data_IF_787150991473
#
_entry.id   IF_787150991473
#
_cell.length_a   1.000
_cell.length_b   1.000
_cell.length_c   1.000
_cell.angle_alpha   90.00
_cell.angle_beta   90.00
_cell.angle_gamma   90.00
#
_symmetry.space_group_name_H-M   'P 1'
#
loop_
_entity.id
_entity.type
_entity.pdbx_description
1 polymer ?
#
# COMPACT_ATOMS: atom_id res chain seq x y z
N UNK A 1 -28.34 -11.97 -22.80
CA UNK A 1 -28.80 -12.67 -21.42
C UNK A 1 -27.62 -12.30 -20.87
N UNK A 2 -28.06 -11.69 -19.97
CA UNK A 2 -26.57 -11.43 -18.91
C UNK A 2 -26.61 -12.36 -17.59
N UNK A 3 -26.06 -12.10 -16.60
CA UNK A 3 -24.42 -12.41 -16.57
C UNK A 3 -24.01 -13.40 -15.78
N UNK A 4 -22.93 -14.10 -15.44
CA UNK A 4 -21.97 -14.21 -14.33
C UNK A 4 -20.95 -13.42 -13.98
N UNK A 5 -21.26 -12.35 -12.87
CA UNK A 5 -20.57 -12.01 -12.36
C UNK A 5 -19.42 -12.69 -11.36
N UNK A 6 -18.14 -12.97 -11.03
CA UNK A 6 -17.23 -13.29 -10.12
C UNK A 6 -16.53 -12.39 -9.25
N UNK A 7 -17.05 -11.09 -8.26
CA UNK A 7 -15.98 -10.26 -7.78
C UNK A 7 -15.31 -11.28 -6.85
N UNK A 8 -13.78 -11.54 -7.22
CA UNK A 8 -12.83 -12.11 -6.26
C UNK A 8 -12.09 -10.62 -5.33
N UNK A 9 -12.87 -10.14 -4.33
CA UNK A 9 -12.45 -9.29 -3.13
C UNK A 9 -11.15 -9.87 -2.68
N UNK A 10 -10.19 -9.17 -2.83
CA UNK A 10 -8.69 -9.28 -1.52
C UNK A 10 -9.56 -9.29 -0.28
N UNK A 11 -9.36 -10.45 0.65
CA UNK A 11 -9.62 -9.98 1.80
C UNK A 11 -8.42 -9.65 2.64
N UNK A 12 -9.11 -8.01 2.41
CA UNK A 12 -8.22 -7.18 3.56
C UNK A 12 -8.08 -7.65 4.61
N UNK A 13 -7.18 -8.02 5.39
CA UNK A 13 -7.04 -8.40 6.55
C UNK A 13 -6.94 -6.62 7.13
N UNK A 14 -7.83 -5.88 7.14
CA UNK A 14 -7.83 -4.46 7.75
C UNK A 14 -8.37 -5.02 9.80
N UNK A 15 -7.58 -4.56 10.37
CA UNK A 15 -8.02 -4.56 11.74
C UNK A 15 -8.90 -5.56 12.00
N UNK A 16 -8.53 -6.95 12.42
CA UNK A 16 -9.52 -7.67 13.11
C UNK A 16 -9.09 -7.59 14.55
N UNK A 17 -9.89 -6.39 15.19
CA UNK A 17 -9.29 -6.53 16.58
C UNK A 17 -9.94 -8.09 17.35
N UNK A 18 -8.89 -8.72 17.42
CA UNK A 18 -8.91 -10.23 18.15
C UNK A 18 -9.10 -9.42 19.71
N UNK A 19 -10.46 -10.07 20.02
CA UNK A 19 -11.37 -10.31 21.24
C UNK A 19 -10.44 -11.08 22.03
N UNK A 20 -9.62 -12.18 22.01
CA UNK A 20 -8.91 -13.09 22.72
C UNK A 20 -7.35 -12.48 23.05
N UNK A 21 -7.20 -11.32 23.07
CA UNK A 21 -6.05 -10.67 23.59
C UNK A 21 -4.57 -11.71 23.27
N UNK A 22 -4.26 -11.82 21.86
CA UNK A 22 -3.06 -12.46 21.08
C UNK A 22 -2.39 -10.95 20.21
N UNK A 23 -1.22 -11.45 20.96
CA UNK A 23 -0.05 -9.84 20.06
C UNK A 23 0.41 -10.78 18.88
N UNK A 24 -0.51 -10.26 17.99
CA UNK A 24 0.12 -10.52 16.35
C UNK A 24 1.48 -9.27 16.08
N UNK A 25 2.48 -10.80 15.84
CA UNK A 25 3.83 -9.77 16.09
C UNK A 25 4.74 -10.70 14.88
N UNK A 26 5.85 -9.90 14.36
CA UNK A 26 6.07 -10.29 12.89
C UNK A 26 6.80 -11.75 13.31
N UNK A 27 6.74 -12.42 14.02
CA UNK A 27 7.70 -13.70 14.49
C UNK A 27 6.18 -14.69 14.11
N UNK A 28 5.03 -14.13 14.79
CA UNK A 28 3.89 -15.17 14.55
C UNK A 28 3.52 -14.98 13.02
N UNK A 29 3.55 -14.11 11.94
CA UNK A 29 3.65 -13.39 10.87
C UNK A 29 4.28 -14.40 9.84
N UNK A 30 5.99 -14.51 10.29
CA UNK A 30 6.69 -15.59 9.37
C UNK A 30 6.50 -16.66 9.60
N UNK A 31 5.83 -17.30 10.71
CA UNK A 31 5.69 -18.33 10.81
C UNK A 31 3.94 -18.96 9.82
N UNK A 32 3.46 -18.19 10.57
CA UNK A 32 1.90 -18.71 9.56
C UNK A 32 1.98 -18.17 7.96
N UNK A 33 2.94 -17.63 7.10
CA UNK A 33 3.84 -17.30 6.17
C UNK A 33 4.62 -18.08 5.79
N UNK A 34 5.24 -18.97 6.60
CA UNK A 34 5.63 -19.98 6.24
C UNK A 34 5.14 -21.04 5.92
N UNK A 35 3.81 -21.46 6.63
CA UNK A 35 2.88 -22.66 6.42
C UNK A 35 2.35 -22.42 5.46
N UNK A 36 1.65 -21.21 5.28
CA UNK A 36 0.87 -20.75 4.07
C UNK A 36 1.07 -20.32 2.61
N UNK A 37 2.40 -20.41 2.65
CA UNK A 37 2.69 -19.46 1.64
C UNK A 37 3.21 -20.95 0.57
N UNK A 38 2.82 -20.43 -0.48
CA UNK A 38 2.35 -21.28 -1.58
C UNK A 38 1.68 -22.74 -1.90
N UNK A 39 0.83 -22.80 -0.81
CA UNK A 39 -0.12 -23.79 -0.61
C UNK A 39 -1.60 -23.79 -1.27
N UNK A 40 -1.64 -25.32 -1.62
CA UNK A 40 -3.47 -24.58 -1.92
C UNK A 40 -4.16 -24.91 -0.41
N UNK A 41 -4.99 -24.08 0.20
CA UNK A 41 -5.95 -24.24 1.15
C UNK A 41 -7.41 -24.10 0.22
N UNK A 42 -8.20 -25.20 0.85
CA UNK A 42 -9.68 -25.06 1.01
C UNK A 42 -10.21 -24.29 1.86
N UNK A 43 -11.63 -23.29 1.53
CA UNK A 43 -12.32 -22.58 2.42
C UNK A 43 -13.89 -23.04 2.49
N UNK A 44 -14.52 -22.73 3.19
CA UNK A 44 -15.86 -22.45 4.39
C UNK A 44 -16.17 -21.24 4.29
N UNK A 45 -16.83 -20.58 4.22
CA UNK A 45 -17.59 -19.56 4.25
C UNK A 45 -18.80 -19.71 5.04
N UNK A 46 -18.62 -19.19 6.50
CA UNK A 46 -18.98 -19.40 7.84
C UNK A 46 -20.11 -17.87 8.56
N UNK A 47 -19.77 -16.75 7.62
CA UNK A 47 -20.92 -15.95 7.60
C UNK A 47 -20.42 -14.65 6.76
N UNK A 48 -21.38 -13.83 6.80
CA UNK A 48 -21.38 -12.47 5.78
C UNK A 48 -22.15 -11.32 6.07
N UNK A 49 -21.53 -10.30 6.64
CA UNK A 49 -22.11 -8.39 6.84
C UNK A 49 -21.70 -7.88 6.30
N UNK A 50 -22.29 -7.38 5.40
CA UNK A 50 -21.89 -6.50 4.38
C UNK A 50 -21.06 -6.67 3.35
N UNK A 51 -19.86 -6.35 3.66
CA UNK A 51 -18.40 -6.60 2.51
C UNK A 51 -17.54 -7.35 3.55
N UNK A 52 -17.49 -7.71 4.63
CA UNK A 52 -16.61 -8.71 5.29
C UNK A 52 -17.49 -10.09 5.23
N UNK A 53 -16.12 -11.16 5.17
CA UNK A 53 -16.77 -12.19 4.91
C UNK A 53 -15.99 -13.11 6.42
N UNK A 54 -16.47 -14.01 7.03
CA UNK A 54 -15.85 -14.56 8.19
C UNK A 54 -16.11 -16.01 7.80
N UNK A 55 -15.16 -16.84 7.46
CA UNK A 55 -14.31 -18.22 6.65
C UNK A 55 -13.39 -18.83 7.73
N UNK A 56 -13.56 -20.38 7.32
CA UNK A 56 -12.37 -20.91 7.83
C UNK A 56 -11.78 -21.29 6.68
N UNK A 57 -10.58 -21.48 6.99
CA UNK A 57 -9.52 -22.01 5.94
C UNK A 57 -9.10 -23.55 6.46
N UNK A 58 -8.55 -24.30 5.30
CA UNK A 58 -8.35 -26.06 5.45
C UNK A 58 -6.79 -25.96 5.17
N UNK A 59 -6.23 -26.31 4.99
CA UNK A 59 -4.68 -26.86 4.76
C UNK A 59 -4.72 -28.17 4.95
N UNK A 60 -4.35 -29.16 3.59
CA UNK A 60 -4.44 -30.64 3.72
C UNK A 60 -5.94 -31.05 4.20
N UNK A 61 -6.73 -31.12 4.71
CA UNK A 61 -7.63 -30.99 4.88
C UNK A 61 -7.71 -30.70 6.65
N UNK A 62 -7.17 -30.22 6.98
CA UNK A 62 -6.78 -29.72 8.36
C UNK A 62 -7.03 -28.22 9.01
N UNK A 63 -7.97 -27.83 9.91
CA UNK A 63 -8.64 -26.58 10.61
C UNK A 63 -7.66 -25.69 10.91
N UNK A 64 -6.65 -24.73 9.93
CA UNK A 64 -6.05 -24.08 10.31
C UNK A 64 -5.96 -23.65 11.59
N UNK A 65 -7.31 -23.05 11.77
CA UNK A 65 -7.59 -22.12 12.84
C UNK A 65 -6.89 -22.97 14.48
N UNK A 66 -7.52 -24.17 14.49
CA UNK A 66 -7.15 -25.42 15.03
C UNK A 66 -5.79 -25.73 15.36
N UNK A 67 -4.92 -25.65 14.23
CA UNK A 67 -3.34 -25.97 13.84
C UNK A 67 -2.86 -24.70 15.00
N UNK A 68 -3.02 -23.68 14.65
CA UNK A 68 -2.57 -21.81 14.77
C UNK A 68 -3.05 -21.88 16.77
N UNK A 69 -4.30 -22.65 17.10
CA UNK A 69 -4.67 -22.38 18.26
C UNK A 69 -3.77 -23.53 19.01
N UNK A 70 -3.43 -24.77 18.80
CA UNK A 70 -2.41 -25.72 19.22
C UNK A 70 -1.21 -25.05 19.77
N UNK A 71 -1.03 -24.51 18.69
CA UNK A 71 0.76 -24.21 18.28
C UNK A 71 0.99 -23.16 19.44
N UNK A 72 -0.51 -22.19 20.13
CA UNK A 72 -0.10 -21.57 20.80
C UNK A 72 -0.46 -19.92 20.20
N UNK A 73 -0.64 -19.68 18.88
CA UNK A 73 -0.08 -18.60 18.10
C UNK A 73 -1.48 -17.61 17.66
N UNK A 74 -2.83 -18.41 18.60
CA UNK A 74 -4.00 -17.92 18.54
C UNK A 74 -4.55 -19.07 19.51
N UNK A 75 -5.87 -17.51 20.53
CA UNK A 75 -6.97 -18.04 21.58
C UNK A 75 -7.94 -18.37 20.54
N UNK A 76 -8.50 -19.44 21.00
CA UNK A 76 -10.41 -19.96 20.75
C UNK A 76 -10.85 -18.23 20.83
N UNK A 77 -11.51 -17.61 19.66
CA UNK A 77 -13.04 -16.83 19.75
C UNK A 77 -14.04 -17.63 19.51
N UNK A 78 -15.58 -17.41 20.46
CA UNK A 78 -16.85 -18.06 19.93
C UNK A 78 -17.03 -17.30 18.96
N UNK A 79 -18.29 -18.19 17.46
CA UNK A 79 -18.19 -17.50 16.24
C UNK A 79 -19.47 -16.55 16.66
N UNK A 80 -20.13 -16.52 18.30
CA UNK A 80 -20.63 -15.24 18.24
C UNK A 80 -20.27 -14.04 18.59
N UNK A 81 -19.00 -14.19 19.39
CA UNK A 81 -17.77 -12.62 19.50
C UNK A 81 -17.78 -12.23 18.24
N UNK A 82 -17.64 -13.31 17.02
CA UNK A 82 -16.97 -12.74 15.85
C UNK A 82 -17.65 -12.00 14.98
N UNK A 83 -19.23 -12.76 15.24
CA UNK A 83 -20.21 -12.24 14.32
C UNK A 83 -20.42 -10.75 15.21
N UNK A 84 -20.25 -11.12 16.36
CA UNK A 84 -20.67 -9.03 17.45
C UNK A 84 -19.80 -8.34 16.41
N UNK A 85 -18.05 -8.74 16.36
CA UNK A 85 -17.66 -7.66 15.72
C UNK A 85 -17.57 -7.30 14.38
N UNK A 86 -18.23 -8.36 13.74
CA UNK A 86 -18.22 -8.19 11.97
C UNK A 86 -19.34 -7.31 12.07
N UNK A 87 -20.73 -7.34 13.25
CA UNK A 87 -21.67 -6.38 12.83
C UNK A 87 -21.25 -4.66 13.49
N UNK A 88 -20.32 -4.92 14.36
CA UNK A 88 -20.13 -3.77 14.68
C UNK A 88 -19.41 -2.51 13.61
N UNK A 89 -18.31 -3.56 13.16
CA UNK A 89 -17.83 -2.92 11.94
C UNK A 89 -18.51 -2.71 11.04
N UNK A 90 -19.74 -2.80 10.36
CA UNK A 90 -20.99 -2.33 9.68
C UNK A 90 -21.82 -1.15 10.42
N UNK A 91 -21.59 -1.04 11.77
CA UNK A 91 -22.52 0.13 11.99
C UNK A 91 -21.56 1.50 12.00
N UNK A 92 -20.24 1.35 13.02
CA UNK A 92 -19.19 1.99 12.21
C UNK A 92 -19.31 3.11 11.05
N UNK A 93 -19.36 2.31 9.81
CA UNK A 93 -19.29 2.50 8.18
C UNK A 93 -20.70 3.82 8.52
N UNK A 94 -21.62 3.34 9.00
CA UNK A 94 -22.89 3.87 8.34
C UNK A 94 -23.33 5.71 9.47
N UNK A 95 -22.75 5.66 10.18
CA UNK A 95 -22.35 6.77 11.43
C UNK A 95 -21.58 7.69 10.30
N UNK A 96 -20.55 7.46 9.31
CA UNK A 96 -19.73 8.06 8.62
C UNK A 96 -20.25 8.66 6.95
N UNK A 97 -21.14 8.25 6.89
CA UNK A 97 -22.48 8.80 5.69
C UNK A 97 -23.41 9.69 5.80
N UNK A 98 -23.80 9.95 7.15
CA UNK A 98 -24.90 10.91 7.19
C UNK A 98 -24.20 12.80 6.92
N UNK A 99 -24.66 13.32 6.51
CA UNK A 99 -24.16 14.36 6.21
C UNK A 99 -24.52 15.34 6.97
N UNK A 100 -23.26 16.13 7.82
CA UNK A 100 -23.33 16.58 8.88
C UNK A 100 -24.01 18.18 8.15
N UNK A 101 -24.82 18.78 9.38
CA UNK A 101 -25.38 20.06 8.75
C UNK A 101 -23.94 21.50 9.21
N UNK A 102 -24.14 22.14 8.03
CA UNK A 102 -23.12 23.63 7.45
C UNK A 102 -23.31 23.89 8.57
N UNK A 103 -22.22 24.31 10.06
CA UNK A 103 -21.19 25.94 10.34
C UNK A 103 -21.16 26.48 9.81
N UNK A 104 -21.25 28.16 10.02
CA UNK A 104 -20.37 28.58 9.46
C UNK A 104 -19.05 28.82 10.20
N UNK A 105 -17.85 28.10 9.26
CA UNK A 105 -16.42 28.38 9.78
C UNK A 105 -15.52 29.66 10.02
N UNK A 106 -14.98 29.53 11.45
CA UNK A 106 -14.42 30.61 11.60
C UNK A 106 -13.31 30.77 10.82
N UNK A 107 -12.68 32.45 10.71
CA UNK A 107 -11.79 32.86 9.63
C UNK A 107 -10.37 31.69 10.16
N UNK A 108 -10.07 30.86 9.08
CA UNK A 108 -8.90 30.07 9.31
C UNK A 108 -7.77 31.18 8.56
N UNK A 109 -6.75 31.69 9.38
CA UNK A 109 -5.21 32.08 8.63
C UNK A 109 -4.87 31.56 7.90
N UNK A 110 -4.42 31.31 6.46
CA UNK A 110 -4.44 30.65 5.67
C UNK A 110 -3.08 29.97 6.24
N UNK A 111 -2.84 28.31 5.74
CA UNK A 111 -1.75 27.43 5.35
C UNK A 111 -2.41 26.62 4.31
N UNK A 112 -1.46 27.08 3.38
CA UNK A 112 -1.54 26.38 2.10
C UNK A 112 -1.45 24.58 2.47
N UNK A 113 -2.36 24.23 2.62
CA UNK A 113 -1.88 22.46 2.55
C UNK A 113 -0.48 22.43 1.44
N UNK A 114 0.46 21.99 1.76
CA UNK A 114 1.87 21.87 1.12
C UNK A 114 1.46 20.06 0.51
N UNK A 115 1.32 19.78 -0.68
CA UNK A 115 0.69 19.00 -1.45
C UNK A 115 1.82 18.42 -2.32
N UNK A 116 2.16 17.01 -2.37
CA UNK A 116 2.98 16.66 -4.05
C UNK A 116 1.55 16.37 -5.26
N UNK A 117 2.40 17.80 -6.17
CA UNK A 117 1.67 17.12 -7.30
C UNK A 117 2.34 15.90 -8.72
N UNK A 118 1.11 15.58 -8.80
CA UNK A 118 1.13 14.69 -9.89
C UNK A 118 1.20 15.06 -11.21
N UNK A 119 2.07 14.20 -12.17
CA UNK A 119 2.12 14.16 -13.20
C UNK A 119 0.61 13.77 -14.36
N UNK A 120 -0.27 14.33 -14.85
CA UNK A 120 -1.23 13.67 -15.86
C UNK A 120 -0.80 13.51 -17.13
N UNK A 121 -1.35 12.22 -17.55
CA UNK A 121 -0.92 11.74 -18.01
C UNK A 121 -2.35 11.16 -19.61
N UNK A 122 -2.07 12.00 -20.73
CA UNK A 122 -3.06 11.79 -21.74
C UNK A 122 -3.59 10.47 -22.16
N UNK A 123 -4.72 9.77 -21.83
CA UNK A 123 -4.88 8.41 -23.14
C UNK A 123 -4.76 8.41 -24.11
N UNK A 124 -5.05 7.07 -24.59
CA UNK A 124 -4.16 6.83 -25.93
C UNK A 124 -3.09 7.49 -26.41
N UNK A 125 -1.85 8.13 -26.16
CA UNK A 125 -0.54 8.53 -26.11
C UNK A 125 0.31 7.37 -25.72
N UNK A 126 1.51 7.61 -26.29
CA UNK A 126 2.55 6.85 -25.83
C UNK A 126 3.73 7.88 -24.99
N UNK A 127 3.87 7.21 -24.27
CA UNK A 127 5.45 8.09 -23.39
C UNK A 127 6.28 6.83 -23.54
N UNK A 128 7.87 7.00 -23.62
CA UNK A 128 9.14 6.97 -23.00
C UNK A 128 9.06 6.93 -22.07
N UNK A 129 9.18 5.62 -21.27
CA UNK A 129 9.41 5.47 -19.85
C UNK A 129 10.59 4.46 -19.42
N UNK A 130 11.04 4.22 -17.80
CA UNK A 130 11.34 3.58 -17.09
C UNK A 130 10.55 3.15 -16.24
N UNK A 131 10.64 1.69 -16.08
CA UNK A 131 10.29 1.03 -14.83
C UNK A 131 10.67 1.03 -13.57
N UNK A 132 10.60 2.15 -12.68
CA UNK A 132 11.40 2.59 -11.68
C UNK A 132 11.13 1.97 -10.19
N UNK A 133 10.01 0.87 -10.12
CA UNK A 133 9.89 0.17 -9.14
C UNK A 133 8.93 -0.77 -9.70
N UNK A 134 9.70 -2.20 -9.01
CA UNK A 134 8.35 -3.39 -9.71
C UNK A 134 7.90 -3.87 -8.20
N UNK A 135 6.49 -3.63 -7.55
CA UNK A 135 6.14 -3.77 -6.63
C UNK A 135 5.10 -5.43 -6.36
N UNK A 136 4.36 -5.87 -7.49
CA UNK A 136 3.63 -6.76 -7.53
C UNK A 136 3.60 -7.17 -8.84
N UNK A 137 4.23 -7.23 -9.94
CA UNK A 137 4.65 -7.89 -10.74
C UNK A 137 4.26 -6.82 -12.51
N UNK A 138 3.47 -7.42 -13.00
CA UNK A 138 2.68 -6.43 -14.43
C UNK A 138 1.24 -5.92 -13.75
N UNK A 139 0.80 -6.57 -12.61
CA UNK A 139 -0.28 -5.70 -12.16
C UNK A 139 -0.24 -4.75 -11.19
N UNK A 140 1.53 -4.64 -10.76
CA UNK A 140 1.85 -3.34 -10.08
C UNK A 140 2.87 -3.02 -10.29
N UNK A 141 3.16 -1.50 -10.40
CA UNK A 141 4.61 -1.39 -10.64
C UNK A 141 4.52 0.02 -11.28
N UNK A 142 5.54 0.61 -10.63
CA UNK A 142 6.04 2.15 -11.05
C UNK A 142 6.49 2.22 -12.16
N UNK A 143 6.43 3.57 -12.97
CA UNK A 143 7.08 4.35 -13.77
C UNK A 143 7.27 5.72 -13.28
N UNK A 144 8.63 5.91 -14.21
CA UNK A 144 9.36 7.42 -14.52
C UNK A 144 9.52 7.69 -15.86
N UNK A 145 8.61 8.62 -16.25
CA UNK A 145 9.01 9.24 -17.63
C UNK A 145 10.23 9.86 -18.37
N UNK A 146 10.72 9.59 -19.09
CA UNK A 146 12.27 9.63 -20.04
C UNK A 146 12.30 11.38 -19.84
N UNK A 147 11.07 12.13 -19.63
CA UNK A 147 11.54 13.73 -19.87
C UNK A 147 11.91 14.16 -18.45
N UNK A 148 11.39 13.14 -17.74
CA UNK A 148 11.61 13.77 -16.29
C UNK A 148 13.12 13.33 -15.75
N UNK A 149 13.80 12.48 -16.68
CA UNK A 149 15.29 12.03 -16.01
C UNK A 149 16.19 12.68 -15.27
N UNK A 150 16.79 14.40 -16.33
CA UNK A 150 17.17 14.82 -15.93
C UNK A 150 17.23 15.74 -14.70
N UNK A 151 15.88 16.11 -14.51
CA UNK A 151 15.19 16.93 -13.53
C UNK A 151 14.97 15.63 -12.10
N UNK A 152 14.93 14.70 -12.18
CA UNK A 152 15.03 13.62 -10.97
C UNK A 152 16.44 13.61 -10.70
N UNK A 153 18.05 13.59 -11.51
CA UNK A 153 19.15 13.79 -11.30
C UNK A 153 19.45 14.67 -10.39
N UNK A 154 18.65 16.10 -11.32
CA UNK A 154 19.18 17.33 -10.65
C UNK A 154 18.64 17.12 -9.02
N UNK A 155 17.19 16.95 -9.09
CA UNK A 155 17.08 16.81 -7.45
C UNK A 155 17.07 15.94 -6.54
N UNK A 156 17.86 14.47 -7.36
CA UNK A 156 18.50 13.95 -5.75
C UNK A 156 19.75 14.24 -5.60
N UNK A 157 21.12 14.95 -6.52
CA UNK A 157 21.80 15.47 -6.57
C UNK A 157 21.84 17.15 -5.32
N UNK A 158 20.97 17.72 -5.07
CA UNK A 158 20.30 18.96 -4.52
C UNK A 158 19.91 18.21 -3.20
N UNK A 159 19.00 17.62 -3.06
CA UNK A 159 18.31 16.95 -1.97
C UNK A 159 20.04 16.43 -1.26
N UNK A 160 20.60 15.53 -1.86
CA UNK A 160 21.28 15.02 -1.24
C UNK A 160 23.02 15.60 -0.54
N UNK A 161 22.60 16.74 -0.96
CA UNK A 161 23.36 17.77 -0.52
C UNK A 161 23.10 18.85 0.55
N UNK A 162 22.00 18.57 0.97
CA UNK A 162 22.01 19.89 2.21
C UNK A 162 22.16 19.26 3.08
N UNK A 163 22.09 20.42 4.38
CA UNK A 163 21.46 19.64 5.51
C UNK A 163 20.80 19.54 6.60
N UNK A 164 20.62 18.39 6.51
CA UNK A 164 19.15 17.43 7.06
C UNK A 164 18.79 18.23 7.54
N UNK A 165 17.48 18.52 8.47
CA UNK A 165 17.00 18.37 9.29
C UNK A 165 16.05 17.48 10.30
N UNK A 166 16.12 17.07 11.15
CA UNK A 166 15.10 15.81 11.82
C UNK A 166 13.66 16.49 11.71
N UNK A 167 12.41 15.86 11.69
CA UNK A 167 11.32 16.25 11.95
C UNK A 167 11.41 16.68 13.63
N UNK A 168 10.15 17.70 13.61
CA UNK A 168 10.07 18.60 15.07
C UNK A 168 9.51 17.80 15.63
N UNK A 169 8.62 16.94 15.20
CA UNK A 169 6.86 16.16 15.56
C UNK A 169 6.98 14.74 15.22
N UNK A 170 6.34 13.58 16.06
CA UNK A 170 6.15 12.52 15.64
C UNK A 170 5.31 12.51 14.51
N UNK A 171 5.74 11.80 13.18
CA UNK A 171 4.93 12.18 11.47
C UNK A 171 3.89 11.25 11.81
N UNK A 172 2.66 12.41 10.92
CA UNK A 172 1.89 10.98 10.84
C UNK A 172 1.00 10.87 9.33
N UNK A 173 0.56 10.08 9.40
CA UNK A 173 -0.21 9.53 7.54
C UNK A 173 -0.34 10.74 6.67
N UNK A 174 0.60 10.96 5.77
CA UNK A 174 -0.05 12.04 4.86
C UNK A 174 1.59 13.46 4.88
N UNK A 175 1.93 13.12 6.24
CA UNK A 175 3.24 13.59 6.50
C UNK A 175 4.19 13.97 4.99
N UNK A 176 4.91 15.10 4.64
CA UNK A 176 5.80 15.38 3.65
C UNK A 176 7.08 15.34 4.38
N UNK A 177 8.24 14.38 3.60
CA UNK A 177 9.32 15.00 3.97
C UNK A 177 10.42 14.01 3.22
N UNK A 178 11.35 14.09 3.96
CA UNK A 178 12.42 13.36 3.33
C UNK A 178 12.52 12.46 3.75
N UNK A 179 13.05 11.26 3.05
CA UNK A 179 13.77 9.89 3.85
C UNK A 179 14.73 9.42 3.63
N UNK A 180 15.40 8.91 4.16
CA UNK A 180 16.74 8.13 4.26
C UNK A 180 16.45 6.56 3.14
N UNK A 181 16.51 6.62 2.74
CA UNK A 181 16.85 4.50 2.08
C UNK A 181 17.74 3.68 2.79
N UNK A 182 17.33 2.96 3.31
CA UNK A 182 17.92 1.54 4.22
C UNK A 182 19.03 1.01 3.41
N UNK A 183 18.37 1.20 1.91
CA UNK A 183 19.52 0.24 0.87
C UNK A 183 20.63 0.90 0.46
N UNK A 184 20.74 2.18 0.33
CA UNK A 184 21.75 2.85 0.01
C UNK A 184 21.82 4.10 0.94
N UNK A 185 21.18 4.26 1.89
CA UNK A 185 21.69 5.44 2.29
C UNK A 185 21.62 6.90 1.81
N UNK A 186 20.58 6.73 0.35
CA UNK A 186 20.32 8.22 0.07
C UNK A 186 19.00 8.60 -0.20
N UNK A 187 18.83 10.16 0.32
CA UNK A 187 17.97 11.12 0.94
C UNK A 187 16.65 10.80 -0.66
N UNK A 188 15.72 10.63 -0.47
CA UNK A 188 14.51 11.09 -1.29
C UNK A 188 13.16 11.59 -0.79
N UNK A 189 12.22 11.92 -1.33
CA UNK A 189 11.18 12.83 -1.29
C UNK A 189 10.43 11.54 -0.93
N UNK A 190 9.38 11.93 -0.08
CA UNK A 190 8.68 10.80 0.93
C UNK A 190 7.33 11.22 1.24
N UNK A 191 6.72 10.34 1.52
CA UNK A 191 5.07 10.79 2.62
C UNK A 191 5.12 9.99 3.29
N UNK A 192 4.44 9.62 4.31
CA UNK A 192 4.31 8.67 5.61
C UNK A 192 3.22 8.37 5.45
N UNK A 193 3.03 7.26 5.21
CA UNK A 193 1.50 6.97 4.92
C UNK A 193 1.01 5.87 5.80
N UNK A 194 1.79 4.90 6.90
CA UNK A 194 1.16 4.54 8.09
C UNK A 194 2.35 4.36 8.88
N UNK A 195 2.17 4.51 10.36
CA UNK A 195 2.76 3.65 11.51
C UNK A 195 2.83 2.61 11.82
N UNK A 196 3.85 1.61 11.72
CA UNK A 196 4.32 0.18 11.78
C UNK A 196 5.15 -0.30 12.90
N UNK A 197 4.57 -0.50 14.19
CA UNK A 197 5.75 -1.37 15.24
C UNK A 197 7.19 -0.19 15.85
N UNK A 198 6.26 1.18 15.65
CA UNK A 198 6.65 2.07 16.15
C UNK A 198 7.93 3.31 15.26
N UNK A 199 7.91 2.62 13.95
CA UNK A 199 8.37 2.77 12.88
C UNK A 199 7.55 3.34 11.85
N UNK A 200 8.01 4.22 10.69
CA UNK A 200 6.74 5.02 9.57
C UNK A 200 7.31 3.97 8.15
N UNK A 201 6.06 3.68 7.83
CA UNK A 201 6.00 3.08 6.36
C UNK A 201 5.65 4.71 5.59
N UNK A 202 6.54 4.47 4.91
CA UNK A 202 6.87 5.33 4.29
C UNK A 202 6.67 5.34 2.56
N UNK A 203 6.11 5.97 1.49
CA UNK A 203 6.33 6.17 0.45
C UNK A 203 7.47 7.22 -0.44
N UNK A 204 7.82 6.87 -1.28
CA UNK A 204 9.02 7.61 -2.29
C UNK A 204 8.69 7.92 -3.14
N UNK A 205 8.06 8.98 -3.57
CA UNK A 205 7.25 9.21 -4.53
C UNK A 205 7.61 9.40 -5.82
N UNK A 206 8.98 9.80 -5.89
CA UNK A 206 9.41 9.69 -7.17
C UNK A 206 10.79 8.03 -7.64
N UNK A 207 10.18 7.70 -6.49
CA UNK A 207 10.48 5.82 -7.00
C UNK A 207 9.57 4.80 -7.12
N UNK A 208 8.22 4.98 -6.47
CA UNK A 208 7.44 4.38 -6.42
C UNK A 208 7.64 3.03 -5.33
N UNK A 209 8.17 2.79 -4.65
CA UNK A 209 8.58 1.71 -4.00
C UNK A 209 7.99 2.35 -2.49
N UNK A 210 7.70 1.24 -1.25
CA UNK A 210 7.43 1.59 -0.16
C UNK A 210 8.65 1.14 0.62
N UNK A 211 8.91 1.49 1.69
CA UNK A 211 9.77 1.16 3.05
C UNK A 211 9.49 1.40 4.33
N UNK A 212 10.09 0.43 5.50
CA UNK A 212 9.20 0.79 6.78
C UNK A 212 10.44 1.20 7.74
N UNK A 213 10.78 2.73 7.93
CA UNK A 213 12.22 3.50 8.49
C UNK A 213 11.75 3.74 10.01
N UNK A 214 12.97 3.68 10.47
CA UNK A 214 12.67 4.64 11.88
C UNK A 214 12.54 5.89 11.94
N UNK A 215 11.88 6.80 13.02
CA UNK A 215 12.33 8.55 12.99
C UNK A 215 13.38 9.20 12.62
N UNK A 216 14.46 8.08 13.29
CA UNK A 216 15.85 9.16 12.72
C UNK A 216 16.12 9.02 11.42
N UNK A 217 15.32 8.18 10.38
CA UNK A 217 15.47 8.27 9.27
C UNK A 217 14.83 9.53 8.43
N UNK A 218 13.90 10.08 9.08
CA UNK A 218 12.82 11.16 8.34
C UNK A 218 13.34 12.64 8.43
N UNK A 219 13.54 13.54 7.75
CA UNK A 219 14.01 14.87 7.89
C UNK A 219 12.61 15.86 7.42
N UNK A 220 12.68 17.24 7.78
CA UNK A 220 11.80 18.17 7.07
C UNK A 220 12.29 18.16 5.52
N UNK A 221 11.29 18.56 5.30
CA UNK A 221 11.75 19.26 3.82
C UNK A 221 11.40 20.52 3.62
N UNK A 222 12.31 21.13 2.64
CA UNK A 222 12.30 22.52 2.40
C UNK A 222 10.98 22.38 1.62
N UNK A 223 10.28 23.47 1.52
CA UNK A 223 9.07 23.94 0.59
C UNK A 223 9.63 23.97 -1.04
N UNK A 224 11.09 24.08 -1.03
CA UNK A 224 11.45 24.37 -2.87
C UNK A 224 11.13 23.04 -3.39
N UNK A 225 11.72 21.68 -2.56
CA UNK A 225 11.47 20.58 -2.73
C UNK A 225 10.06 19.68 -3.07
N UNK A 226 9.09 20.45 -2.47
CA UNK A 226 7.69 19.79 -2.52
C UNK A 226 6.92 20.42 -3.93
N UNK A 227 7.78 21.82 -4.33
CA UNK A 227 6.75 22.11 -5.71
C UNK A 227 7.02 21.16 -6.86
N UNK A 228 8.23 20.38 -6.93
CA UNK A 228 8.55 19.58 -8.28
C UNK A 228 7.48 18.65 -8.46
N UNK A 229 6.91 18.09 -9.31
CA UNK A 229 5.68 17.22 -9.40
C UNK A 229 6.74 16.05 -9.21
N UNK A 230 5.83 14.82 -8.55
CA UNK A 230 6.64 13.64 -8.51
C UNK A 230 6.24 12.84 -9.34
N UNK A 231 7.92 12.05 -9.11
CA UNK A 231 7.83 11.21 -10.74
C UNK A 231 8.04 9.81 -10.89
N UNK A 232 7.35 9.04 -10.19
CA UNK A 232 6.59 7.74 -9.61
C UNK A 232 5.41 7.85 -10.04
N UNK A 233 4.96 7.07 -11.00
CA UNK A 233 3.19 6.79 -11.51
C UNK A 233 3.05 5.52 -11.43
N UNK A 234 2.21 4.54 -10.87
CA UNK A 234 1.69 3.72 -10.17
C UNK A 234 0.98 3.08 -11.91
N UNK A 235 1.16 1.80 -12.51
CA UNK A 235 0.71 1.22 -13.37
C UNK A 235 0.30 -0.20 -13.50
N UNK A 236 -0.52 -1.12 -14.22
CA UNK A 236 -0.71 -1.90 -13.96
C UNK A 236 -1.17 -2.68 -16.10
N UNK A 237 -0.77 -3.46 -16.26
CA UNK A 237 -0.33 -4.05 -17.93
C UNK A 237 -1.87 -4.35 -18.37
N UNK A 238 -2.20 -4.10 -19.10
CA UNK A 238 -3.40 -4.67 -19.91
C UNK A 238 -3.48 -5.72 -20.23
N UNK A 239 -4.71 -6.47 -20.02
CA UNK A 239 -4.74 -7.77 -19.84
C UNK A 239 -4.09 -8.88 -19.45
N UNK A 240 -3.41 -8.21 -18.21
CA UNK A 240 -3.24 -9.19 -17.33
C UNK A 240 -4.32 -9.39 -16.07
N UNK A 241 -4.55 -10.43 -15.96
CA UNK A 241 -5.34 -10.76 -14.43
C UNK A 241 -4.79 -11.14 -13.46
N UNK A 242 -5.35 -10.57 -12.16
CA UNK A 242 -3.70 -10.65 -10.96
C UNK A 242 -3.98 -11.77 -10.07
N UNK A 243 -5.22 -12.63 -10.59
CA UNK A 243 -5.19 -13.84 -10.13
C UNK A 243 -4.59 -15.04 -11.12
N UNK A 244 -3.90 -14.62 -11.97
CA UNK A 244 -3.12 -15.26 -12.51
C UNK A 244 -1.81 -15.50 -12.52
N UNK A 245 -1.12 -13.55 -11.86
CA UNK A 245 0.41 -13.34 -12.00
C UNK A 245 0.74 -14.78 -10.92
N UNK A 246 1.57 -15.53 -11.20
CA UNK A 246 2.55 -16.12 -10.41
C UNK A 246 3.61 -15.34 -10.24
N UNK A 247 4.39 -15.60 -9.07
CA UNK A 247 5.63 -15.24 -8.71
C UNK A 247 6.62 -15.22 -9.90
N UNK A 248 6.57 -16.94 -10.91
CA UNK A 248 7.71 -16.65 -11.78
C UNK A 248 7.29 -15.57 -13.11
N UNK A 249 6.08 -15.19 -13.05
CA UNK A 249 6.30 -13.91 -13.94
C UNK A 249 5.98 -12.60 -13.06
N UNK A 250 6.35 -12.60 -12.00
CA UNK A 250 6.67 -11.05 -11.34
C UNK A 250 8.22 -11.01 -11.43
N UNK A 251 9.23 -12.13 -11.44
CA UNK A 251 10.44 -11.84 -11.59
C UNK A 251 10.74 -12.12 -12.78
N UNK A 252 10.12 -12.51 -13.91
CA UNK A 252 10.06 -12.66 -15.28
C UNK A 252 9.81 -11.21 -15.54
N UNK A 253 8.62 -10.49 -14.99
CA UNK A 253 8.73 -9.35 -15.40
C UNK A 253 9.66 -8.14 -15.12
N UNK A 254 10.27 -8.22 -13.67
CA UNK A 254 10.99 -7.33 -13.29
C UNK A 254 12.39 -7.59 -13.82
N UNK A 255 12.91 -8.79 -14.62
CA UNK A 255 14.03 -8.84 -15.19
C UNK A 255 14.04 -8.06 -16.89
N UNK A 256 12.77 -8.46 -17.18
CA UNK A 256 12.27 -7.99 -18.80
C UNK A 256 12.43 -6.65 -18.40
N UNK A 257 11.76 -5.68 -17.77
CA UNK A 257 11.89 -4.01 -17.25
C UNK A 257 13.16 -3.23 -17.05
N UNK A 258 13.71 -4.13 -16.34
CA UNK A 258 15.05 -3.61 -15.64
C UNK A 258 15.88 -3.08 -16.76
N UNK A 259 16.29 -1.47 -16.33
CA UNK A 259 17.38 -0.83 -16.96
C UNK A 259 17.05 -0.80 -18.70
N UNK A 260 15.51 -0.66 -18.96
CA UNK A 260 14.91 -0.30 -20.31
C UNK A 260 14.30 0.57 -20.93
N UNK A 261 14.57 1.28 -21.28
CA UNK A 261 13.71 2.54 -22.79
C UNK A 261 12.45 1.91 -22.77
N UNK A 262 11.34 1.87 -22.21
CA UNK A 262 9.97 1.16 -23.03
C UNK A 262 9.15 2.46 -23.31
N UNK A 263 8.10 1.94 -24.17
CA UNK A 263 6.77 2.79 -24.90
C UNK A 263 5.60 2.46 -24.29
N UNK A 264 5.23 3.43 -23.28
CA UNK A 264 4.03 2.97 -22.92
C UNK A 264 2.85 3.64 -23.11
N UNK A 265 1.82 3.19 -23.62
CA UNK A 265 0.42 3.83 -23.90
C UNK A 265 -0.33 3.75 -22.62
N UNK A 266 -0.71 4.64 -22.44
CA UNK A 266 -1.74 5.03 -21.24
C UNK A 266 -3.44 4.60 -21.85
N UNK A 267 -4.20 3.99 -21.85
CA UNK A 267 -5.09 3.28 -21.84
C UNK A 267 -5.90 4.05 -20.50
N UNK A 268 -7.40 4.16 -21.97
CA UNK A 268 -8.56 5.12 -20.56
C UNK A 268 -8.78 4.57 -19.69
N UNK A 269 -9.43 5.30 -18.16
CA UNK A 269 -9.67 4.36 -17.29
C UNK A 269 -11.04 3.68 -17.43
N UNK A 270 -11.10 2.08 -17.32
CA UNK A 270 -12.38 1.68 -17.72
C UNK A 270 -13.70 1.99 -16.54
N UNK A 271 -14.55 2.49 -17.12
CA UNK A 271 -15.64 2.59 -16.72
C UNK A 271 -16.57 1.32 -15.73
#
# INVERSE_FOLDING_TARGET
NLPYSRRRTRPVFQEAHCVGGGQWNDAIFETISKELKFRDAQCTLLAQATQYYLAKLYLNNTDLCTVLIQRGLMQPISLQAQQAVMLSMTMQKQQSQQPQPVQPAPPSTGGSLNNYKACTLEPGCLYPVYVSYVNDGPCHFSVQLKQSEEVLVMLMKDINSITLRPLEDVPIPGTICLARCQEDGNICRAVVTNEVDNQFKVFYVDFGNYEVVPLDFLYQIPFKYVLPKVMAIRFSLDGVEKSTVTLEMQCAFKKFVDNRLLHMKVLPSQK
#
